data_IF_517765475656
#
_entry.id   IF_517765475656
#
_cell.length_a   1.000
_cell.length_b   1.000
_cell.length_c   1.000
_cell.angle_alpha   90.00
_cell.angle_beta   90.00
_cell.angle_gamma   90.00
#
_symmetry.space_group_name_H-M   'P 1'
#
loop_
_entity.id
_entity.type
_entity.pdbx_description
1 polymer ?
#
# COMPACT_ATOMS: atom_id res chain seq x y z
N UNK A 1 -13.67 0.54 -11.02
CA UNK A 1 -13.07 1.30 -9.79
C UNK A 1 -11.40 0.79 -10.42
N UNK A 2 -10.01 1.80 -9.85
CA UNK A 2 -8.84 1.61 -10.19
C UNK A 2 -8.22 -0.01 -9.20
N UNK A 3 -7.99 -0.79 -9.55
CA UNK A 3 -7.25 -1.90 -9.23
C UNK A 3 -5.53 -2.00 -8.53
N UNK A 4 -4.82 -0.73 -9.29
CA UNK A 4 -3.35 -1.26 -8.86
C UNK A 4 -3.19 0.08 -8.29
N UNK A 5 -2.77 0.49 -7.38
CA UNK A 5 -1.92 1.90 -6.97
C UNK A 5 -0.44 1.98 -6.99
N UNK A 6 -0.28 2.45 -7.63
CA UNK A 6 1.70 2.93 -7.44
C UNK A 6 1.75 3.67 -6.20
N UNK A 7 3.17 3.69 -5.48
CA UNK A 7 3.68 4.12 -4.61
C UNK A 7 2.80 6.13 -4.35
N UNK A 8 3.04 6.41 -5.55
CA UNK A 8 2.87 7.69 -5.66
C UNK A 8 1.18 8.12 -5.57
N UNK A 9 0.64 7.19 -6.16
CA UNK A 9 -0.87 7.33 -5.97
C UNK A 9 -1.58 7.13 -4.62
N UNK A 10 -0.65 5.94 -3.80
CA UNK A 10 -0.77 5.82 -2.23
C UNK A 10 -0.97 7.06 -1.69
N UNK A 11 0.01 7.19 -1.53
CA UNK A 11 0.22 9.01 -0.78
C UNK A 11 -0.65 9.81 -1.07
N UNK A 12 -1.31 9.91 -2.80
CA UNK A 12 -2.31 11.25 -2.70
C UNK A 12 -3.57 10.49 -2.35
N UNK A 13 -3.74 9.51 -2.86
CA UNK A 13 -5.48 8.78 -2.76
C UNK A 13 -5.80 8.35 -1.24
N UNK A 14 -4.83 7.54 -0.71
CA UNK A 14 -4.74 6.86 0.56
C UNK A 14 -4.45 8.00 1.90
N UNK A 15 -3.34 8.78 1.46
CA UNK A 15 -2.81 9.42 2.88
C UNK A 15 -1.24 8.53 2.90
N UNK A 16 -0.56 8.90 3.86
CA UNK A 16 0.53 8.40 4.45
C UNK A 16 1.76 9.26 3.66
N UNK A 17 3.25 8.81 3.94
CA UNK A 17 4.63 8.94 3.52
C UNK A 17 5.15 7.82 2.55
N UNK A 18 5.19 8.04 1.74
CA UNK A 18 5.85 7.26 0.27
C UNK A 18 6.91 6.64 1.00
N UNK A 19 7.65 6.61 2.08
CA UNK A 19 8.82 6.33 2.91
C UNK A 19 7.53 5.17 3.81
N UNK A 20 7.12 5.24 4.37
CA UNK A 20 5.77 4.50 4.85
C UNK A 20 5.26 3.77 4.00
N UNK A 21 4.77 3.67 2.95
CA UNK A 21 4.16 2.63 1.92
C UNK A 21 5.43 1.92 1.91
N UNK A 22 6.68 2.20 1.40
CA UNK A 22 7.26 1.10 1.55
C UNK A 22 8.21 0.53 2.29
N UNK A 23 8.37 1.22 3.68
CA UNK A 23 8.50 0.37 4.99
C UNK A 23 7.44 -0.87 4.82
N UNK A 24 6.17 -0.55 4.68
CA UNK A 24 5.59 -2.03 4.85
C UNK A 24 5.48 -3.06 4.04
N UNK A 25 5.93 -2.59 2.41
CA UNK A 25 6.75 -3.72 1.43
C UNK A 25 7.75 -4.10 2.10
N UNK A 26 8.87 -3.28 2.22
CA UNK A 26 10.05 -4.13 2.82
C UNK A 26 9.98 -5.22 3.87
N UNK A 27 9.08 -4.46 4.60
CA UNK A 27 9.10 -5.51 6.21
C UNK A 27 7.97 -6.43 5.71
N UNK A 28 7.54 -6.45 4.32
CA UNK A 28 6.92 -7.92 3.94
C UNK A 28 5.49 -7.85 4.62
N UNK A 29 5.21 -6.96 5.60
CA UNK A 29 3.79 -6.38 5.49
C UNK A 29 2.44 -6.09 4.52
N UNK A 30 2.94 -5.75 3.46
CA UNK A 30 2.45 -5.11 2.52
C UNK A 30 2.31 -6.04 1.00
N UNK A 31 1.34 -6.87 0.90
CA UNK A 31 1.94 -7.36 -0.54
C UNK A 31 2.02 -6.33 -1.76
N UNK A 32 2.82 -6.78 -2.64
CA UNK A 32 2.82 -5.84 -3.91
C UNK A 32 3.13 -6.24 -5.33
N UNK A 33 2.79 -5.87 -6.83
CA UNK A 33 2.99 -6.12 -7.10
C UNK A 33 4.48 -5.35 -8.14
N UNK A 34 5.13 -5.97 -8.86
CA UNK A 34 6.64 -5.53 -9.21
C UNK A 34 6.65 -5.80 -10.70
N UNK A 35 6.19 -4.03 -11.37
CA UNK A 35 6.62 -4.93 -12.84
C UNK A 35 8.34 -3.57 -13.25
N UNK A 36 9.69 -4.26 -13.65
CA UNK A 36 10.99 -3.70 -13.22
C UNK A 36 11.18 -2.76 -12.10
N UNK A 37 11.35 -1.73 -11.82
CA UNK A 37 11.14 -0.69 -10.91
C UNK A 37 10.25 -0.24 -10.16
N UNK A 38 8.95 -0.60 -11.02
CA UNK A 38 7.84 -0.01 -10.37
C UNK A 38 7.13 -1.12 -9.16
N UNK A 39 6.82 -0.61 -8.09
CA UNK A 39 5.94 -1.46 -7.47
C UNK A 39 4.57 -0.82 -7.47
N UNK A 40 3.51 -1.36 -7.67
CA UNK A 40 1.96 -1.61 -7.32
C UNK A 40 1.41 -1.99 -6.13
N UNK A 41 0.78 -1.70 -5.50
CA UNK A 41 -0.19 -2.11 -4.77
C UNK A 41 -1.73 -2.47 -4.99
N UNK A 42 -2.34 -3.82 -4.92
CA UNK A 42 -3.65 -3.95 -5.31
C UNK A 42 -4.80 -3.19 -4.19
N UNK A 43 -5.95 -2.59 -4.53
CA UNK A 43 -6.64 -2.16 -3.78
C UNK A 43 -7.23 -3.10 -2.79
N UNK A 44 -7.50 -4.39 -2.84
CA UNK A 44 -7.85 -5.39 -1.42
C UNK A 44 -6.95 -5.40 -1.22
N UNK A 45 -5.32 -5.46 -1.25
CA UNK A 45 -4.52 -5.45 -0.37
C UNK A 45 -4.35 -4.47 0.48
N UNK A 46 -4.61 -3.12 0.33
CA UNK A 46 -4.58 -1.99 1.10
C UNK A 46 -5.70 -1.99 1.71
N UNK A 47 -6.75 -2.71 1.91
CA UNK A 47 -7.87 -2.66 2.80
C UNK A 47 -8.24 -3.47 3.56
N UNK A 48 -6.93 -4.40 3.42
CA UNK A 48 -6.69 -5.90 4.39
C UNK A 48 -5.86 -5.12 5.31
N UNK A 49 -4.55 -4.40 4.61
CA UNK A 49 -3.79 -3.90 5.56
C UNK A 49 -4.61 -3.01 6.52
N UNK A 50 -5.27 -2.10 6.15
CA UNK A 50 -5.95 -1.34 6.91
C UNK A 50 -6.68 -1.94 7.95
N UNK A 51 -7.21 -2.92 7.55
CA UNK A 51 -8.25 -3.23 8.48
C UNK A 51 -7.86 -4.75 9.31
N UNK A 52 -6.45 -4.69 9.33
CA UNK A 52 -6.07 -5.55 10.02
C UNK A 52 -4.89 -4.41 11.24
N UNK A 53 -4.62 -3.44 10.69
CA UNK A 53 -4.16 -2.66 11.83
C UNK A 53 -4.93 -1.22 12.33
N UNK A 54 -5.96 -1.50 12.31
CA UNK A 54 -7.16 -0.80 12.87
C UNK A 54 -7.02 -1.31 13.97
N UNK A 55 -6.96 -0.45 15.46
CA UNK A 55 -8.02 -0.91 16.76
C UNK A 55 -8.67 -0.25 16.75
N UNK A 56 -9.75 -0.98 17.72
CA UNK A 56 -10.65 0.27 18.37
C UNK A 56 -10.37 0.63 20.16
N UNK A 57 -10.29 1.59 20.29
CA UNK A 57 -10.72 1.95 22.16
C UNK A 57 -11.49 1.70 22.48
#
# INVERSE_FOLDING_TARGET
MKRLFSIRELVREVGATAWFWRSQIWDGQLPYVQIGRKMFVDSKDIEIFINNNKHKN
#
